data_IF_233847880501
#
_entry.id   IF_233847880501
#
_cell.length_a   1.000
_cell.length_b   1.000
_cell.length_c   1.000
_cell.angle_alpha   90.00
_cell.angle_beta   90.00
_cell.angle_gamma   90.00
#
_symmetry.space_group_name_H-M   'P 1'
#
loop_
_entity.id
_entity.type
_entity.pdbx_description
1 polymer ?
#
# COMPACT_ATOMS: atom_id res chain seq x y z
N UNK A 1 11.70 -9.05 79.08
CA UNK A 1 12.83 -9.06 78.40
C UNK A 1 13.08 -9.07 77.06
N UNK A 2 12.18 -9.22 75.88
CA UNK A 2 12.03 -9.41 74.59
C UNK A 2 12.65 -8.35 73.34
N UNK A 3 13.64 -8.70 73.11
CA UNK A 3 14.32 -7.93 71.73
C UNK A 3 13.21 -7.96 70.75
N UNK A 4 12.89 -6.98 70.03
CA UNK A 4 11.98 -7.07 68.93
C UNK A 4 13.34 -6.85 67.83
N UNK A 5 13.39 -8.07 67.04
CA UNK A 5 13.65 -7.89 65.65
C UNK A 5 13.10 -7.25 64.69
N UNK A 6 13.37 -5.84 64.47
CA UNK A 6 12.76 -5.27 63.07
C UNK A 6 13.65 -5.63 61.83
N UNK A 7 12.67 -6.73 61.52
CA UNK A 7 12.82 -6.89 59.98
C UNK A 7 12.86 -6.25 59.28
N UNK A 8 13.89 -5.37 58.50
CA UNK A 8 13.99 -4.48 57.43
C UNK A 8 13.90 -5.34 55.78
N UNK A 9 12.97 -5.20 55.54
CA UNK A 9 12.37 -5.57 54.37
C UNK A 9 12.50 -5.02 53.45
N UNK A 10 13.93 -4.57 52.81
CA UNK A 10 14.25 -4.12 51.48
C UNK A 10 13.61 -4.51 50.10
N UNK A 11 12.81 -3.78 50.19
CA UNK A 11 12.18 -3.40 48.77
C UNK A 11 13.09 -3.45 48.03
N UNK A 12 13.71 -4.24 46.84
CA UNK A 12 14.40 -4.49 45.51
C UNK A 12 13.34 -3.95 44.93
N UNK A 13 13.79 -2.99 44.73
CA UNK A 13 13.18 -2.05 43.40
C UNK A 13 13.48 -2.33 41.94
N UNK A 14 13.34 -3.59 41.55
CA UNK A 14 13.44 -3.90 40.28
C UNK A 14 12.60 -3.74 39.13
N UNK A 15 12.77 -2.25 39.21
CA UNK A 15 11.81 -2.09 38.00
C UNK A 15 12.59 -0.96 36.93
N UNK A 16 13.42 -2.11 35.94
CA UNK A 16 13.94 -1.74 35.56
C UNK A 16 12.89 -1.74 34.33
N UNK A 17 12.48 -0.35 33.81
CA UNK A 17 11.83 0.03 32.73
C UNK A 17 12.72 -0.44 30.96
N UNK A 18 12.38 -1.65 30.83
CA UNK A 18 13.06 -1.51 29.99
C UNK A 18 11.88 -1.82 28.14
N UNK A 19 12.25 -0.33 27.53
CA UNK A 19 11.08 -0.02 26.44
C UNK A 19 11.82 -0.96 25.65
N UNK A 20 11.43 -2.11 25.51
CA UNK A 20 11.48 -2.68 24.41
C UNK A 20 11.27 -1.81 22.93
N UNK A 21 12.48 -2.67 22.47
CA UNK A 21 12.71 -1.86 20.90
C UNK A 21 11.64 -1.51 20.46
N UNK A 22 10.41 -1.95 20.12
CA UNK A 22 9.37 -2.78 19.40
C UNK A 22 8.29 -1.06 20.17
N UNK A 23 8.87 -1.13 21.24
CA UNK A 23 7.64 0.63 21.81
C UNK A 23 8.38 1.68 20.98
N UNK A 24 9.30 1.58 20.19
CA UNK A 24 9.54 2.82 19.29
C UNK A 24 8.71 2.74 17.91
N UNK A 25 7.79 3.50 17.54
CA UNK A 25 7.06 3.54 16.72
C UNK A 25 7.88 3.74 15.44
N UNK A 26 8.75 4.37 15.12
CA UNK A 26 9.60 4.56 13.89
C UNK A 26 10.53 3.54 13.77
N UNK A 27 10.80 2.35 14.78
CA UNK A 27 11.59 1.40 14.91
C UNK A 27 10.38 0.25 13.85
N UNK A 28 9.23 0.19 14.74
CA UNK A 28 7.60 -0.72 13.81
C UNK A 28 7.87 -0.07 12.52
N UNK A 29 7.42 0.90 12.34
CA UNK A 29 7.04 1.47 10.34
C UNK A 29 8.57 0.92 9.89
N UNK A 30 9.73 1.66 10.17
CA UNK A 30 11.08 1.19 9.83
C UNK A 30 11.20 -0.47 9.26
N UNK A 31 10.68 -1.29 10.23
CA UNK A 31 10.73 -2.62 9.87
C UNK A 31 9.92 -3.29 9.25
N UNK A 32 8.50 -2.35 8.90
CA UNK A 32 7.64 -2.83 8.16
C UNK A 32 7.80 -2.12 6.59
N UNK A 33 8.60 -0.89 6.90
CA UNK A 33 9.05 -0.52 5.19
C UNK A 33 10.15 -1.37 4.47
N UNK A 34 11.09 -1.81 5.35
CA UNK A 34 12.16 -2.31 5.31
C UNK A 34 11.65 -4.20 5.04
N UNK A 35 10.85 -4.33 5.73
CA UNK A 35 10.01 -5.55 5.11
C UNK A 35 9.28 -5.86 3.41
N UNK A 36 8.90 -4.35 3.79
CA UNK A 36 8.04 -4.41 2.05
C UNK A 36 8.72 -4.31 0.90
N UNK A 37 9.88 -3.40 1.16
CA UNK A 37 11.21 -3.33 0.59
C UNK A 37 11.47 -4.56 -0.36
N UNK A 38 12.14 -5.53 1.09
CA UNK A 38 12.74 -6.89 0.64
C UNK A 38 11.58 -7.75 -0.12
N UNK A 39 10.49 -7.94 0.23
CA UNK A 39 9.41 -8.83 -0.26
C UNK A 39 8.96 -7.95 -1.65
N UNK A 40 9.05 -6.63 -2.42
CA UNK A 40 8.50 -6.50 -3.66
C UNK A 40 9.97 -6.18 -4.26
N UNK A 41 10.89 -6.19 -3.79
CA UNK A 41 11.98 -5.80 -4.32
C UNK A 41 12.33 -6.07 -5.98
N UNK A 42 11.81 -7.51 -6.75
CA UNK A 42 12.03 -8.05 -7.75
C UNK A 42 10.90 -6.85 -9.06
N UNK A 43 9.92 -6.52 -7.89
CA UNK A 43 8.77 -5.49 -8.75
C UNK A 43 9.37 -4.64 -9.00
N UNK A 44 10.38 -3.99 -7.76
CA UNK A 44 10.94 -2.51 -7.48
C UNK A 44 12.24 -2.07 -8.78
N UNK A 45 12.87 -3.43 -8.92
CA UNK A 45 14.19 -3.29 -9.60
C UNK A 45 13.39 -3.81 -10.76
N UNK A 46 12.46 -4.71 -11.48
CA UNK A 46 12.11 -4.69 -12.84
C UNK A 46 12.58 -6.50 -13.21
N UNK A 47 12.83 -6.90 -12.39
CA UNK A 47 13.28 -8.43 -12.32
C UNK A 47 11.96 -9.31 -12.35
N UNK A 48 10.93 -8.69 -12.04
CA UNK A 48 9.52 -9.62 -12.34
C UNK A 48 8.69 -8.43 -12.36
N UNK A 49 7.44 -8.92 -12.89
CA UNK A 49 5.97 -8.18 -13.71
C UNK A 49 5.27 -9.23 -13.16
N UNK A 50 3.73 -7.82 -12.34
CA UNK A 50 2.70 -8.81 -12.40
C UNK A 50 1.58 -9.09 -13.34
N UNK A 51 1.66 -10.23 -13.37
CA UNK A 51 1.07 -10.96 -14.69
C UNK A 51 -0.76 -11.76 -14.61
N UNK A 52 -0.96 -12.22 -15.70
CA UNK A 52 -2.41 -12.77 -15.54
C UNK A 52 -3.31 -11.72 -16.12
N UNK A 53 -4.42 -11.59 -14.94
CA UNK A 53 -5.56 -10.83 -15.13
C UNK A 53 -4.96 -9.53 -14.75
N UNK A 54 -3.50 -8.92 -14.20
CA UNK A 54 -3.20 -7.66 -14.42
C UNK A 54 -2.44 -6.93 -16.22
N UNK A 55 -2.31 -8.34 -17.00
CA UNK A 55 -1.95 -8.10 -18.17
C UNK A 55 -3.38 -7.46 -19.18
N UNK A 56 -4.59 -9.01 -18.34
CA UNK A 56 -5.61 -9.12 -19.42
C UNK A 56 -6.83 -8.41 -19.30
N UNK A 57 -7.10 -7.77 -18.07
CA UNK A 57 -7.83 -7.07 -17.58
C UNK A 57 -7.53 -5.57 -17.08
N UNK A 58 -6.56 -5.64 -15.81
CA UNK A 58 -6.27 -4.12 -15.49
C UNK A 58 -5.63 -2.98 -16.26
N UNK A 59 -4.80 -3.73 -16.86
CA UNK A 59 -3.73 -2.83 -17.25
C UNK A 59 -4.28 -2.23 -18.48
N UNK A 60 -5.10 -2.57 -19.54
CA UNK A 60 -5.82 -2.50 -20.59
C UNK A 60 -7.06 -1.39 -20.23
N UNK A 61 -7.63 -1.56 -18.97
CA UNK A 61 -8.46 -0.29 -18.30
C UNK A 61 -7.77 0.94 -18.06
N UNK A 62 -6.30 0.98 -17.84
CA UNK A 62 -5.84 1.83 -16.98
C UNK A 62 -5.11 2.34 -18.19
N UNK A 63 -4.69 1.84 -19.43
CA UNK A 63 -4.77 2.44 -20.52
C UNK A 63 -5.06 3.05 -21.26
N UNK A 64 -6.94 2.66 -21.52
CA UNK A 64 -7.54 3.49 -22.06
C UNK A 64 -8.30 4.62 -21.13
N UNK A 65 -8.22 4.33 -19.88
CA UNK A 65 -8.47 5.56 -18.98
C UNK A 65 -7.62 7.17 -19.97
N UNK A 66 -6.48 6.50 -19.41
CA UNK A 66 -5.02 7.91 -20.14
C UNK A 66 -5.75 7.83 -21.26
N UNK A 67 -5.75 7.16 -22.13
CA UNK A 67 -5.56 7.13 -23.85
C UNK A 67 -7.22 8.55 -23.52
N UNK A 68 -8.28 8.10 -22.85
CA UNK A 68 -9.24 9.13 -23.58
C UNK A 68 -8.93 10.26 -22.76
N UNK A 69 -8.47 10.74 -21.32
CA UNK A 69 -7.94 11.53 -20.90
C UNK A 69 -7.19 12.60 -21.33
N UNK A 70 -5.88 11.63 -21.56
CA UNK A 70 -5.03 12.42 -22.13
C UNK A 70 -5.55 13.05 -24.06
N UNK A 71 -6.55 13.07 -24.52
CA UNK A 71 -7.31 13.21 -25.73
C UNK A 71 -8.33 14.33 -25.28
N UNK A 72 -8.30 14.54 -23.97
CA UNK A 72 -9.47 15.42 -23.63
C UNK A 72 -10.67 15.18 -23.78
N UNK A 73 -11.22 13.37 -24.11
CA UNK A 73 -12.13 13.10 -23.86
C UNK A 73 -12.53 12.32 -22.68
N UNK A 74 -13.51 12.56 -22.12
CA UNK A 74 -14.50 12.16 -20.57
C UNK A 74 -14.68 10.22 -21.12
N UNK A 75 -13.96 9.58 -20.55
CA UNK A 75 -14.57 7.98 -21.09
C UNK A 75 -15.71 7.41 -20.50
N UNK A 76 -17.07 7.80 -21.05
CA UNK A 76 -18.47 7.58 -20.49
C UNK A 76 -17.80 6.20 -21.49
N UNK A 77 -18.22 5.93 -23.10
CA UNK A 77 -17.94 4.52 -23.45
C UNK A 77 -17.11 3.99 -23.85
N UNK A 78 -16.67 2.75 -23.79
CA UNK A 78 -15.69 1.90 -23.93
C UNK A 78 -15.90 1.61 -25.97
N UNK A 79 -15.99 1.65 -26.50
CA UNK A 79 -15.98 1.06 -27.77
C UNK A 79 -15.53 -0.03 -28.39
N UNK A 80 -14.46 -0.22 -27.85
CA UNK A 80 -13.55 -1.55 -28.18
C UNK A 80 -13.72 -2.83 -27.66
N UNK A 81 -14.27 -2.82 -26.13
CA UNK A 81 -14.66 -4.24 -25.68
C UNK A 81 -16.02 -4.73 -25.44
N UNK A 82 -16.57 -5.61 -26.27
CA UNK A 82 -18.02 -6.45 -26.43
C UNK A 82 -18.61 -6.06 -26.83
N UNK A 83 -18.63 -5.24 -28.26
CA UNK A 83 -19.42 -4.53 -29.10
C UNK A 83 -19.79 -2.83 -28.54
N UNK A 84 -19.09 -2.76 -27.50
CA UNK A 84 -19.25 -1.33 -26.37
C UNK A 84 -19.49 -1.79 -25.11
N UNK A 85 -19.08 -0.97 -24.28
CA UNK A 85 -19.52 -1.10 -23.00
C UNK A 85 -19.00 0.37 -22.34
N UNK A 86 -20.55 0.38 -21.30
CA UNK A 86 -20.52 1.53 -20.15
C UNK A 86 -19.27 1.89 -19.43
N UNK A 87 -17.49 2.38 -19.85
CA UNK A 87 -16.97 2.57 -19.13
C UNK A 87 -16.73 3.02 -17.92
N UNK A 88 -17.34 4.31 -17.89
CA UNK A 88 -17.14 5.20 -17.02
C UNK A 88 -18.79 4.70 -15.68
N UNK A 89 -19.67 4.04 -15.98
CA UNK A 89 -20.14 3.04 -15.04
C UNK A 89 -19.51 1.90 -14.43
N UNK A 90 -18.31 1.43 -14.89
CA UNK A 90 -18.03 0.35 -13.93
C UNK A 90 -17.24 0.70 -13.18
N UNK A 91 -17.34 -0.48 -11.99
CA UNK A 91 -17.29 0.10 -10.78
C UNK A 91 -15.37 -0.68 -10.83
N UNK A 92 -15.54 -1.33 -11.69
CA UNK A 92 -14.12 -1.82 -11.10
C UNK A 92 -12.92 -1.04 -12.12
N UNK A 93 -13.09 -0.24 -13.07
CA UNK A 93 -12.55 0.25 -13.58
C UNK A 93 -12.17 2.08 -13.26
N UNK A 94 -13.01 2.37 -12.56
CA UNK A 94 -12.73 3.18 -11.40
C UNK A 94 -12.14 4.64 -11.82
N UNK A 95 -12.57 5.23 -13.03
CA UNK A 95 -11.92 6.52 -13.79
C UNK A 95 -11.46 7.55 -12.96
N UNK A 96 -12.69 7.89 -11.84
CA UNK A 96 -12.48 8.91 -11.13
C UNK A 96 -11.28 9.09 -9.84
N UNK A 97 -10.67 7.41 -9.80
CA UNK A 97 -9.99 7.30 -8.79
C UNK A 97 -8.49 7.78 -8.87
N UNK A 98 -7.76 9.12 -7.69
CA UNK A 98 -6.85 9.90 -8.09
C UNK A 98 -5.94 8.77 -8.56
N UNK A 99 -5.29 8.19 -8.31
CA UNK A 99 -4.17 7.44 -8.68
C UNK A 99 -3.84 6.78 -10.20
N UNK A 100 -5.33 6.71 -10.38
CA UNK A 100 -5.78 6.52 -12.21
C UNK A 100 -6.03 7.52 -12.95
N UNK A 101 -6.39 8.47 -12.29
CA UNK A 101 -6.04 10.02 -12.90
C UNK A 101 -4.29 10.61 -13.03
N UNK A 102 -3.74 10.33 -11.96
CA UNK A 102 -2.25 10.15 -12.01
C UNK A 102 -1.45 9.64 -13.01
N UNK A 103 -2.26 8.52 -13.22
CA UNK A 103 -1.17 7.36 -14.11
C UNK A 103 -1.19 7.93 -15.97
N UNK A 104 -2.14 9.47 -15.92
CA UNK A 104 -2.73 9.46 -16.94
C UNK A 104 -1.45 10.67 -17.31
N UNK A 105 -0.65 11.21 -16.60
CA UNK A 105 0.53 12.03 -16.47
C UNK A 105 1.84 11.06 -17.01
N UNK A 106 1.34 9.78 -16.77
CA UNK A 106 2.92 9.11 -17.70
C UNK A 106 2.13 8.25 -18.83
N UNK A 107 1.18 8.81 -19.87
CA UNK A 107 0.55 8.40 -20.96
C UNK A 107 1.12 9.27 -21.74
N UNK A 108 2.34 9.01 -23.21
CA UNK A 108 3.05 9.69 -23.68
C UNK A 108 2.95 8.89 -25.20
N UNK A 109 3.28 9.47 -25.94
CA UNK A 109 3.33 9.07 -27.77
C UNK A 109 2.35 7.78 -27.84
N UNK A 110 1.13 7.88 -27.23
CA UNK A 110 0.37 5.90 -27.76
C UNK A 110 0.43 4.85 -26.92
N UNK A 111 1.66 5.30 -25.70
CA UNK A 111 2.53 4.16 -25.07
C UNK A 111 1.77 4.66 -23.03
N UNK A 112 1.57 3.55 -22.83
CA UNK A 112 1.72 4.04 -21.27
C UNK A 112 2.53 3.14 -20.89
N UNK A 113 3.14 3.43 -20.05
CA UNK A 113 4.80 2.13 -18.70
C UNK A 113 3.48 1.49 -17.89
N UNK A 114 3.90 0.19 -18.13
CA UNK A 114 3.39 -0.66 -17.06
C UNK A 114 3.65 -0.39 -15.56
N UNK A 115 4.86 0.34 -15.35
CA UNK A 115 5.56 0.58 -13.85
C UNK A 115 4.16 1.21 -13.56
N UNK A 116 3.70 2.43 -13.58
CA UNK A 116 2.68 3.39 -12.25
C UNK A 116 1.44 2.66 -11.94
N UNK A 117 1.47 1.88 -12.97
CA UNK A 117 0.22 0.57 -12.97
C UNK A 117 0.45 -0.63 -11.77
N UNK A 118 1.57 -0.61 -11.88
CA UNK A 118 2.27 -2.05 -10.54
C UNK A 118 2.76 -0.99 -9.54
N UNK A 119 3.54 0.19 -9.34
CA UNK A 119 3.82 1.07 -8.35
C UNK A 119 2.26 0.89 -7.86
N UNK A 120 1.51 1.54 -8.11
CA UNK A 120 0.04 2.26 -7.43
C UNK A 120 -0.38 0.39 -6.41
N UNK A 121 -0.25 -0.55 -7.35
CA UNK A 121 -0.56 -2.07 -6.54
C UNK A 121 0.47 -2.15 -5.27
N UNK A 122 1.41 -1.88 -5.16
CA UNK A 122 2.78 -1.85 -4.33
C UNK A 122 2.12 -0.43 -3.16
N UNK A 123 1.76 0.57 -3.82
CA UNK A 123 1.50 1.90 -2.46
C UNK A 123 0.35 1.21 -1.86
N UNK A 124 -0.56 0.46 -2.48
CA UNK A 124 -1.76 0.10 -1.90
C UNK A 124 -1.02 -1.04 -0.53
N UNK A 125 -0.49 -1.56 -0.98
CA UNK A 125 -0.16 -2.71 0.02
C UNK A 125 0.92 -2.28 1.10
N UNK A 126 1.72 -1.01 0.88
CA UNK A 126 2.00 -0.38 1.73
C UNK A 126 1.13 0.38 2.69
N UNK A 127 0.34 1.43 2.10
CA UNK A 127 -0.61 1.93 2.90
C UNK A 127 -1.65 0.80 3.47
N UNK A 128 -2.07 -0.22 3.21
CA UNK A 128 -2.81 -1.09 3.85
C UNK A 128 -1.99 -1.52 5.12
N UNK A 129 -0.58 -2.09 4.95
CA UNK A 129 0.20 -2.31 6.15
C UNK A 129 0.41 -1.32 7.05
N UNK A 130 0.47 0.13 6.49
CA UNK A 130 0.18 1.12 7.77
C UNK A 130 -0.55 0.88 8.66
N UNK A 131 -1.96 0.87 7.78
CA UNK A 131 -3.21 1.22 8.66
C UNK A 131 -3.75 -0.19 9.60
N UNK A 132 -2.94 -1.67 8.86
CA UNK A 132 -2.93 -2.48 9.95
C UNK A 132 -2.08 -2.48 11.15
N UNK A 133 -1.19 -2.05 11.28
CA UNK A 133 -0.28 -1.52 12.36
C UNK A 133 -1.02 -0.09 13.55
N UNK A 134 -1.42 0.39 12.72
CA UNK A 134 -1.86 0.79 13.60
C UNK A 134 -3.47 0.63 14.19
N UNK A 135 -3.78 0.05 13.28
CA UNK A 135 -5.31 -0.68 13.81
C UNK A 135 -4.96 -1.69 14.99
N UNK A 136 -3.94 -2.24 14.70
CA UNK A 136 -3.27 -3.76 16.18
C UNK A 136 -3.04 -2.51 17.47
N UNK A 137 -1.97 -2.06 16.86
CA UNK A 137 -1.76 -0.76 18.53
C UNK A 137 -2.96 -0.40 18.81
N UNK A 138 -4.14 0.10 18.31
CA UNK A 138 -5.01 0.79 18.28
C UNK A 138 -5.94 -0.37 19.68
N UNK A 139 -6.43 -1.53 18.96
CA UNK A 139 -6.89 -3.12 19.48
C UNK A 139 -6.11 -3.70 20.61
N UNK A 140 -5.00 -2.90 21.03
CA UNK A 140 -3.85 -3.70 21.88
C UNK A 140 -3.71 -5.20 21.01
N UNK A 141 -3.62 -5.82 20.37
CA UNK A 141 -2.99 -7.03 20.10
C UNK A 141 -1.02 -6.65 19.49
#
# INVERSE_FOLDING_TARGET
>A
MAKSGTSHTVKVKTQYDYKSIFDNLWVCLGFLLLFWLVFFRKLIFGDAFIFDDFVHQFYPQKFMIAHFISNGIFPFWNPYSFGGMPFFAHIEIAVLYPLNLLMTLFYKNGYLSPLPVQISVLFHFLFASFGAFFLGKQLKL
#
